data_IF_027109420283
#
_entry.id   IF_027109420283
#
_cell.length_a   1.000
_cell.length_b   1.000
_cell.length_c   1.000
_cell.angle_alpha   90.00
_cell.angle_beta   90.00
_cell.angle_gamma   90.00
#
_symmetry.space_group_name_H-M   'P 1'
#
loop_
_entity.id
_entity.type
_entity.pdbx_description
1 polymer ?
#
# COMPACT_ATOMS: atom_id res chain seq x y z
N UNK A 1 -5.95 22.81 -16.80
CA UNK A 1 -6.16 21.69 -16.40
C UNK A 1 -4.79 20.82 -16.37
N UNK A 2 -3.97 20.90 -15.21
CA UNK A 2 -3.31 19.66 -15.16
C UNK A 2 -3.60 18.23 -15.39
N UNK A 3 -2.55 17.67 -16.49
CA UNK A 3 -3.02 16.26 -16.65
C UNK A 3 -2.38 15.32 -15.29
N UNK A 4 -3.38 14.37 -14.41
CA UNK A 4 -2.80 14.00 -13.08
C UNK A 4 -1.29 13.26 -13.38
N UNK A 5 -1.34 12.84 -15.09
CA UNK A 5 0.04 12.14 -15.17
C UNK A 5 0.96 12.93 -14.89
N UNK A 6 1.40 14.01 -14.54
CA UNK A 6 2.57 15.23 -15.09
C UNK A 6 2.45 15.37 -13.46
N UNK A 7 1.97 14.54 -12.03
CA UNK A 7 1.95 14.97 -10.93
C UNK A 7 2.31 13.81 -9.99
N UNK A 8 3.58 13.71 -9.44
CA UNK A 8 3.67 12.76 -8.54
C UNK A 8 2.69 12.92 -7.27
N UNK A 9 2.47 11.97 -7.22
CA UNK A 9 0.89 11.73 -6.18
C UNK A 9 1.33 11.28 -5.01
N UNK A 10 3.09 10.68 -5.22
CA UNK A 10 3.43 9.95 -3.64
C UNK A 10 4.25 11.26 -3.61
N UNK A 11 4.66 12.15 -3.75
CA UNK A 11 5.53 13.52 -3.69
C UNK A 11 4.63 14.42 -3.12
N UNK A 12 3.31 14.60 -3.54
CA UNK A 12 2.28 15.18 -2.80
C UNK A 12 1.56 15.01 -2.07
N UNK A 13 1.49 13.35 -1.93
CA UNK A 13 0.96 13.49 -0.91
C UNK A 13 2.03 13.19 0.69
N UNK A 14 3.42 13.15 0.17
CA UNK A 14 4.47 13.64 1.74
C UNK A 14 4.09 15.09 1.79
N UNK A 15 4.03 15.84 0.52
CA UNK A 15 3.75 17.48 0.76
C UNK A 15 2.82 17.59 1.90
N UNK A 16 1.45 16.97 1.53
CA UNK A 16 0.07 17.24 2.72
C UNK A 16 0.83 17.06 3.68
N UNK A 17 1.21 15.61 4.02
CA UNK A 17 1.47 15.12 5.72
C UNK A 17 2.43 15.77 6.23
N UNK A 18 3.60 17.38 5.84
CA UNK A 18 4.33 17.14 6.20
C UNK A 18 4.14 17.94 6.99
N UNK A 19 5.13 18.22 8.26
CA UNK A 19 4.87 18.98 9.48
C UNK A 19 6.03 19.56 10.25
N UNK A 20 7.11 19.44 9.32
CA UNK A 20 8.30 19.94 9.51
C UNK A 20 7.77 21.79 9.91
N UNK A 21 8.65 22.28 10.84
CA UNK A 21 8.24 23.64 11.56
C UNK A 21 9.01 24.34 10.45
N UNK A 22 8.45 25.62 9.56
CA UNK A 22 8.71 26.31 9.11
C UNK A 22 9.24 25.65 7.53
N UNK A 23 8.69 24.40 7.31
CA UNK A 23 8.69 24.30 5.98
C UNK A 23 7.34 24.40 4.92
N UNK A 24 7.17 24.84 3.94
CA UNK A 24 6.14 25.20 3.26
C UNK A 24 6.06 24.26 2.04
N UNK A 25 5.15 23.61 1.53
CA UNK A 25 5.17 23.38 0.13
C UNK A 25 4.66 23.72 -0.65
N UNK A 26 4.76 23.96 -2.22
CA UNK A 26 3.80 24.12 -3.33
C UNK A 26 4.07 23.40 -4.55
N UNK A 27 2.35 23.53 -5.48
CA UNK A 27 3.09 22.96 -6.51
C UNK A 27 2.64 23.97 -7.58
N UNK A 28 3.01 23.46 -8.58
CA UNK A 28 3.63 24.61 -10.16
C UNK A 28 1.98 23.90 -10.96
N UNK A 29 0.85 24.74 -10.99
CA UNK A 29 -0.11 24.48 -11.31
C UNK A 29 0.08 23.75 -13.01
N UNK A 30 0.99 24.10 -13.76
CA UNK A 30 1.47 23.35 -14.83
C UNK A 30 2.06 22.84 -15.48
N UNK A 31 3.07 22.40 -14.79
CA UNK A 31 4.28 21.58 -14.13
C UNK A 31 3.96 20.62 -13.72
N UNK A 32 3.28 20.53 -12.82
CA UNK A 32 3.47 19.31 -11.40
C UNK A 32 4.12 18.94 -10.88
N UNK A 33 5.24 19.84 -10.56
CA UNK A 33 6.35 19.86 -9.87
C UNK A 33 5.98 20.56 -8.61
N UNK A 34 6.34 19.82 -7.83
CA UNK A 34 6.51 20.13 -6.08
C UNK A 34 7.77 20.23 -5.39
N UNK A 35 7.61 21.35 -4.73
CA UNK A 35 8.85 21.75 -3.96
C UNK A 35 8.64 22.51 -2.27
N UNK A 36 9.79 21.81 -1.57
CA UNK A 36 9.99 22.72 -0.53
C UNK A 36 10.05 24.68 -0.28
N UNK A 37 9.33 25.18 0.45
CA UNK A 37 10.27 26.32 0.51
C UNK A 37 10.08 27.04 1.72
N UNK A 38 11.03 27.39 2.24
CA UNK A 38 11.81 28.06 3.40
C UNK A 38 11.80 29.22 4.19
N UNK A 39 11.19 29.99 2.94
CA UNK A 39 11.54 31.93 2.78
C UNK A 39 10.45 32.04 3.25
N UNK A 40 9.86 33.53 3.95
CA UNK A 40 9.08 34.14 3.69
C UNK A 40 8.35 34.48 2.57
N UNK A 41 8.89 34.79 1.54
CA UNK A 41 7.92 34.88 0.31
C UNK A 41 7.24 34.05 0.07
N UNK A 42 6.17 34.05 -0.87
CA UNK A 42 5.49 33.02 -1.53
C UNK A 42 5.67 33.06 -3.07
N UNK A 43 6.44 32.27 -3.97
CA UNK A 43 6.80 31.32 -4.71
C UNK A 43 5.16 32.22 -5.49
N UNK A 44 5.62 32.65 -6.60
CA UNK A 44 4.44 33.80 -7.50
C UNK A 44 4.14 32.89 -8.45
N UNK A 45 2.77 32.64 -8.93
CA UNK A 45 2.42 31.24 -9.90
C UNK A 45 2.50 29.99 -9.46
N UNK A 46 2.51 29.70 -7.59
CA UNK A 46 2.55 28.08 -7.59
C UNK A 46 0.86 28.70 -6.70
N UNK A 47 0.36 27.11 -6.25
CA UNK A 47 -0.43 26.80 -5.18
C UNK A 47 0.00 26.22 -4.06
N UNK A 48 0.22 27.16 -2.66
CA UNK A 48 0.31 26.48 -1.61
C UNK A 48 -0.74 25.48 -1.15
N UNK A 49 0.52 24.08 -0.97
CA UNK A 49 -0.22 22.69 -0.40
C UNK A 49 -0.75 22.65 1.33
N UNK A 50 -1.68 22.61 1.61
CA UNK A 50 -2.30 23.02 2.60
C UNK A 50 -2.44 21.17 3.70
N UNK A 51 -1.40 21.47 4.81
CA UNK A 51 -1.02 20.08 5.24
C UNK A 51 -2.18 19.76 5.65
N UNK A 52 -2.76 18.49 5.76
CA UNK A 52 -3.25 17.70 6.23
C UNK A 52 -4.12 17.66 7.50
N UNK A 53 -5.46 17.82 8.03
CA UNK A 53 -5.42 18.21 9.91
C UNK A 53 -4.88 16.76 10.60
N UNK A 54 -4.78 17.66 11.89
CA UNK A 54 -4.31 16.40 13.03
C UNK A 54 -5.65 15.78 12.88
N UNK A 55 -7.16 16.33 12.80
CA UNK A 55 -7.98 15.35 13.52
C UNK A 55 -8.33 14.82 11.73
N UNK A 56 -7.72 14.66 10.69
CA UNK A 56 -7.84 13.83 9.60
C UNK A 56 -7.11 12.27 9.98
N UNK A 57 -5.89 12.62 10.67
CA UNK A 57 -4.61 12.02 10.69
C UNK A 57 -5.36 11.67 12.15
N UNK A 58 -5.94 11.89 12.68
CA UNK A 58 -7.01 10.99 13.64
C UNK A 58 -7.69 10.16 13.73
N UNK A 59 -8.69 10.90 12.78
CA UNK A 59 -9.83 9.74 11.83
C UNK A 59 -9.20 8.57 11.57
N UNK A 60 -8.06 8.90 10.56
CA UNK A 60 -7.38 7.63 9.88
C UNK A 60 -6.78 6.54 10.71
N UNK A 61 -6.70 6.90 12.18
CA UNK A 61 -5.81 5.95 12.87
C UNK A 61 -7.08 5.15 13.68
N UNK A 62 -8.55 5.93 14.06
CA UNK A 62 -9.42 5.47 13.99
C UNK A 62 -10.66 4.32 13.71
N UNK A 63 -9.95 4.82 12.34
CA UNK A 63 -10.75 3.98 11.25
C UNK A 63 -9.80 2.43 10.90
N UNK A 64 -8.22 2.61 10.93
CA UNK A 64 -8.25 1.51 10.99
C UNK A 64 -7.92 0.77 11.89
N UNK A 65 -7.98 1.20 13.30
CA UNK A 65 -8.15 0.27 14.29
C UNK A 65 -9.62 -0.36 14.60
N UNK A 66 -10.90 0.56 13.92
CA UNK A 66 -11.74 -0.43 13.68
C UNK A 66 -11.66 -2.28 13.04
N UNK A 67 -10.62 -1.68 12.15
CA UNK A 67 -10.89 -3.21 11.10
C UNK A 67 -9.63 -3.73 11.13
N UNK A 68 -8.90 -3.62 12.22
CA UNK A 68 -7.98 -4.70 12.79
C UNK A 68 -8.23 -6.12 13.40
N UNK A 69 -7.65 -7.46 12.73
CA UNK A 69 -8.29 -8.32 12.82
C UNK A 69 -7.84 -8.99 13.79
N UNK A 70 -6.55 -8.38 14.19
CA UNK A 70 -5.95 -9.21 15.47
C UNK A 70 -6.78 -8.52 16.82
N UNK A 71 -7.53 -9.27 17.63
CA UNK A 71 -8.23 -8.73 18.48
C UNK A 71 -7.16 -8.15 19.79
N UNK A 72 -6.30 -8.94 19.85
CA UNK A 72 -5.33 -8.02 21.23
C UNK A 72 -4.48 -6.70 21.01
N UNK A 73 -4.10 -6.74 19.13
CA UNK A 73 -3.82 -5.42 18.78
C UNK A 73 -4.80 -4.48 18.52
N UNK A 74 -6.26 -4.23 18.21
CA UNK A 74 -7.27 -3.67 17.75
C UNK A 74 -7.43 -3.42 19.27
N UNK A 75 -7.59 -4.29 20.48
CA UNK A 75 -7.72 -3.69 21.91
C UNK A 75 -6.97 -3.16 22.56
N UNK A 76 -5.14 -2.63 22.22
CA UNK A 76 -4.43 -1.88 22.62
C UNK A 76 -4.41 -0.43 21.69
N UNK A 77 -5.12 -1.10 20.50
CA UNK A 77 -4.71 0.27 19.57
C UNK A 77 -5.68 1.24 19.74
N UNK A 78 -7.07 0.60 20.31
CA UNK A 78 -8.74 1.66 20.51
C UNK A 78 -7.90 2.30 21.82
N UNK A 79 -7.14 1.84 22.61
CA UNK A 79 -6.91 2.64 24.30
C UNK A 79 -5.74 3.45 24.09
N UNK A 80 -4.81 3.07 23.02
CA UNK A 80 -3.25 3.92 22.46
C UNK A 80 -4.08 5.10 22.20
N UNK A 81 -5.13 5.41 21.01
CA UNK A 81 -5.78 6.22 20.76
C UNK A 81 -6.50 7.25 21.56
N UNK A 82 -6.97 7.18 22.82
CA UNK A 82 -7.56 7.91 24.05
C UNK A 82 -6.78 8.90 24.53
N UNK A 83 -7.19 9.92 24.14
CA UNK A 83 -6.74 11.17 24.99
C UNK A 83 -4.92 11.72 24.36
N UNK A 84 -4.32 12.27 25.42
CA UNK A 84 -3.44 13.14 25.19
C UNK A 84 -2.29 12.11 24.62
N UNK A 85 -1.51 12.46 23.63
CA UNK A 85 -0.59 11.82 22.82
C UNK A 85 -1.08 10.25 22.20
N UNK A 86 -2.08 10.33 21.80
CA UNK A 86 -2.40 9.53 21.06
C UNK A 86 -1.91 9.06 19.62
N UNK A 87 -1.27 10.11 19.33
CA UNK A 87 -0.59 9.69 17.79
C UNK A 87 0.93 8.75 18.05
N UNK A 88 1.40 9.15 19.50
CA UNK A 88 2.23 8.70 20.18
C UNK A 88 2.53 7.44 20.60
N UNK A 89 1.50 7.23 21.62
CA UNK A 89 1.23 6.00 21.86
C UNK A 89 0.92 4.94 21.08
N UNK A 90 0.12 5.08 19.65
CA UNK A 90 -0.76 4.34 18.62
C UNK A 90 1.15 4.05 17.99
N UNK A 91 1.62 5.03 17.31
CA UNK A 91 2.77 4.35 16.82
C UNK A 91 3.84 3.41 17.59
N UNK A 92 3.74 3.46 19.28
CA UNK A 92 4.32 2.59 19.94
C UNK A 92 4.00 1.17 20.01
N UNK A 93 2.55 1.49 20.33
CA UNK A 93 1.64 -0.03 19.86
C UNK A 93 2.10 -0.66 18.70
N UNK A 94 1.93 0.04 17.77
CA UNK A 94 2.42 -0.71 16.49
C UNK A 94 3.91 -1.33 16.28
N UNK A 95 5.09 -1.43 16.81
CA UNK A 95 5.80 -1.47 17.32
C UNK A 95 5.63 -3.07 17.81
N UNK A 96 4.81 -3.69 18.65
CA UNK A 96 4.91 -4.75 19.08
C UNK A 96 3.67 -5.67 18.32
N UNK A 97 3.48 -5.42 17.06
CA UNK A 97 2.88 -6.00 15.83
C UNK A 97 3.06 -5.94 14.46
N UNK A 98 4.36 -6.39 14.09
CA UNK A 98 5.00 -5.97 12.74
C UNK A 98 4.02 -5.64 11.79
N UNK A 99 3.07 -7.05 11.76
CA UNK A 99 1.90 -7.55 10.81
C UNK A 99 1.18 -6.22 10.92
N UNK A 100 0.64 -5.43 11.84
CA UNK A 100 -0.34 -4.38 12.28
C UNK A 100 0.22 -3.17 11.80
N UNK A 101 1.15 -3.04 12.50
CA UNK A 101 2.21 -2.14 11.32
C UNK A 101 2.46 -1.45 10.31
N UNK A 102 2.60 -2.90 9.17
CA UNK A 102 2.84 -2.77 7.85
C UNK A 102 1.06 -2.97 7.31
N UNK A 103 -0.16 -3.23 7.76
CA UNK A 103 -1.02 -2.51 7.78
C UNK A 103 -1.46 -1.48 7.54
N UNK A 104 -1.10 -0.43 8.98
CA UNK A 104 -0.99 0.51 9.40
C UNK A 104 -0.54 1.57 8.51
N UNK A 105 0.60 1.24 7.52
CA UNK A 105 1.63 1.85 6.73
C UNK A 105 0.64 1.65 5.35
N UNK A 106 0.24 0.81 5.18
CA UNK A 106 -0.45 0.48 4.02
C UNK A 106 -1.64 1.22 4.09
N UNK A 107 -2.58 1.52 4.88
CA UNK A 107 -4.08 1.73 5.01
C UNK A 107 -3.67 3.47 4.84
N UNK A 108 -2.51 4.12 5.55
CA UNK A 108 -2.13 5.47 5.67
C UNK A 108 -1.96 5.88 4.59
N UNK A 109 -1.12 5.22 3.42
CA UNK A 109 -0.47 5.82 2.34
C UNK A 109 -1.40 6.10 1.40
N UNK A 110 -1.64 4.96 0.70
CA UNK A 110 -3.52 4.70 0.08
C UNK A 110 -4.03 6.03 0.74
N UNK A 111 -4.28 5.92 1.69
CA UNK A 111 -5.21 7.52 2.00
C UNK A 111 -4.75 8.63 1.77
N UNK A 112 -3.47 8.81 2.10
CA UNK A 112 -2.81 9.93 1.58
C UNK A 112 -2.68 10.24 0.49
N UNK A 113 -2.60 9.17 -0.53
CA UNK A 113 -2.63 9.31 -2.05
C UNK A 113 -3.87 9.82 -2.42
N UNK A 114 -4.79 9.06 -1.85
CA UNK A 114 -6.43 9.66 -2.24
C UNK A 114 -6.64 10.72 -1.92
N UNK A 115 -6.30 11.55 -0.59
CA UNK A 115 -6.14 13.16 -0.22
C UNK A 115 -5.54 13.93 -1.27
N UNK A 116 -4.13 13.14 -2.52
CA UNK A 116 -3.41 13.91 -3.02
C UNK A 116 -4.31 14.54 -4.03
N UNK A 117 -5.07 13.69 -5.05
CA UNK A 117 -6.20 13.65 -5.70
C UNK A 117 -6.95 14.55 -5.08
N UNK A 118 -7.80 14.26 -4.08
CA UNK A 118 -8.78 15.29 -3.87
C UNK A 118 -8.40 16.63 -3.36
N UNK A 119 -7.41 17.24 -3.23
CA UNK A 119 -6.30 18.20 -3.32
C UNK A 119 -6.52 18.93 -4.20
N UNK A 120 -6.00 18.12 -5.46
CA UNK A 120 -5.72 18.73 -6.44
C UNK A 120 -7.27 18.72 -7.28
N UNK A 121 -8.18 18.07 -6.65
CA UNK A 121 -9.83 18.81 -7.51
C UNK A 121 -10.36 19.56 -6.86
N UNK A 122 -10.24 20.00 -5.26
CA UNK A 122 -10.44 21.15 -4.37
C UNK A 122 -9.96 22.44 -4.91
N UNK A 123 -8.77 22.34 -6.07
CA UNK A 123 -8.22 23.71 -6.16
C UNK A 123 -8.16 23.60 -7.83
N UNK A 124 -9.13 23.09 -8.10
CA UNK A 124 -9.86 23.01 -10.11
C UNK A 124 -8.18 22.70 -10.76
N UNK A 125 -7.14 22.19 -10.03
CA UNK A 125 -5.75 21.94 -10.43
C UNK A 125 -6.13 20.69 -11.81
N UNK A 126 -6.83 19.63 -11.43
CA UNK A 126 -7.47 18.99 -12.82
C UNK A 126 -9.07 18.60 -12.64
N UNK A 127 -9.37 17.82 -13.41
CA UNK A 127 -10.87 17.60 -14.18
C UNK A 127 -11.65 17.16 -12.91
N UNK A 128 -13.28 16.97 -12.75
CA UNK A 128 -13.72 16.10 -11.70
C UNK A 128 -13.58 14.57 -12.92
N UNK A 129 -13.74 14.35 -13.84
CA UNK A 129 -13.19 13.26 -14.74
C UNK A 129 -12.38 12.71 -14.28
N UNK A 130 -11.25 13.50 -14.20
CA UNK A 130 -9.90 13.40 -13.99
C UNK A 130 -9.72 12.86 -12.60
N UNK A 131 -10.29 13.12 -11.36
CA UNK A 131 -10.49 12.96 -10.05
C UNK A 131 -11.19 11.66 -9.89
N UNK A 132 -12.06 11.77 -10.84
CA UNK A 132 -13.08 10.33 -10.47
C UNK A 132 -12.37 9.38 -11.01
N UNK A 133 -11.48 9.21 -12.23
CA UNK A 133 -10.69 7.98 -12.94
C UNK A 133 -9.27 8.25 -11.92
N UNK A 134 -8.69 8.73 -11.10
CA UNK A 134 -7.69 8.62 -10.53
C UNK A 134 -8.12 8.14 -9.06
N UNK A 135 -9.07 8.18 -8.66
CA UNK A 135 -10.24 7.56 -7.03
C UNK A 135 -10.38 6.36 -7.61
N UNK A 136 -10.54 5.68 -8.60
CA UNK A 136 -10.71 4.11 -9.37
C UNK A 136 -9.92 3.63 -9.23
N UNK A 137 -8.94 4.43 -10.04
CA UNK A 137 -7.42 3.56 -9.70
C UNK A 137 -6.62 3.34 -8.33
N UNK A 138 -6.84 4.55 -7.45
CA UNK A 138 -6.51 3.93 -6.21
C UNK A 138 -7.68 4.64 -5.21
N UNK A 139 -8.41 3.31 -4.80
CA UNK A 139 -9.76 3.62 -3.97
C UNK A 139 -9.33 3.79 -2.94
N UNK A 140 -10.31 4.12 -2.08
CA UNK A 140 -9.81 4.44 -0.22
C UNK A 140 -10.06 2.95 0.10
N UNK A 141 -8.80 2.95 0.63
CA UNK A 141 -8.63 1.37 1.37
C UNK A 141 -9.83 1.18 2.42
N UNK A 142 -10.50 0.18 2.52
CA UNK A 142 -11.28 -0.71 3.04
C UNK A 142 -10.36 -0.76 4.39
N UNK A 143 -11.18 -0.30 5.98
CA UNK A 143 -10.65 -0.49 7.42
C UNK A 143 -10.24 -1.87 7.52
N UNK A 144 -11.12 -2.72 7.04
CA UNK A 144 -10.71 -4.24 7.07
C UNK A 144 -9.40 -4.72 6.44
N UNK A 145 -8.36 -5.38 7.21
CA UNK A 145 -7.06 -5.40 7.18
C UNK A 145 -6.78 -6.59 6.87
N UNK A 146 -7.14 -7.15 5.89
CA UNK A 146 -7.04 -8.38 5.55
C UNK A 146 -5.75 -8.73 5.37
N UNK A 147 -5.21 -9.76 5.58
CA UNK A 147 -3.76 -10.55 5.54
C UNK A 147 -3.96 -10.65 4.34
N UNK A 148 -3.33 -10.15 3.11
CA UNK A 148 -3.64 -10.20 2.10
C UNK A 148 -2.94 -11.17 1.40
N UNK A 149 -1.64 -11.77 2.27
CA UNK A 149 -0.81 -12.89 0.85
C UNK A 149 -1.66 -13.83 1.41
N UNK A 150 -2.53 -13.66 2.65
CA UNK A 150 -3.54 -15.23 2.79
C UNK A 150 -4.79 -15.43 2.60
N UNK A 151 -5.41 -14.12 2.01
CA UNK A 151 -6.43 -14.28 1.52
C UNK A 151 -6.16 -14.28 -0.06
N UNK A 152 -5.20 -14.27 -0.78
CA UNK A 152 -4.26 -14.25 -2.46
C UNK A 152 -4.28 -15.96 -2.45
N UNK A 153 -3.81 -16.42 -1.25
CA UNK A 153 -3.66 -17.94 -0.91
C UNK A 153 -5.07 -18.50 -1.05
N UNK A 154 -5.28 -18.46 -0.50
CA UNK A 154 -7.29 -18.89 -0.36
C UNK A 154 -7.52 -18.81 -1.79
N UNK A 155 -7.45 -17.62 -2.34
CA UNK A 155 -8.27 -17.66 -3.87
C UNK A 155 -7.71 -18.36 -4.86
N UNK A 156 -6.21 -18.52 -4.86
CA UNK A 156 -5.20 -18.95 -5.40
C UNK A 156 -5.55 -20.50 -4.95
N UNK A 157 -5.72 -21.38 -4.09
CA UNK A 157 -6.28 -22.45 -3.69
C UNK A 157 -7.33 -23.22 -4.31
N UNK A 158 -8.75 -21.93 -4.49
CA UNK A 158 -9.59 -22.17 -5.05
C UNK A 158 -9.79 -22.74 -6.13
N UNK A 159 -8.71 -21.50 -7.27
CA UNK A 159 -8.21 -21.75 -8.64
C UNK A 159 -7.82 -22.80 -9.37
N UNK A 160 -6.55 -23.51 -8.50
CA UNK A 160 -5.98 -24.48 -8.72
C UNK A 160 -6.09 -25.77 -7.75
N UNK A 161 -7.22 -25.75 -6.45
CA UNK A 161 -6.99 -26.65 -6.24
C UNK A 161 -6.16 -27.83 -5.88
N UNK A 162 -5.96 -28.98 -6.34
CA UNK A 162 -5.28 -29.99 -5.53
C UNK A 162 -3.36 -29.58 -6.79
N UNK A 163 -3.65 -28.93 -7.58
CA UNK A 163 -2.40 -28.92 -7.85
C UNK A 163 -1.82 -27.67 -7.51
N UNK A 164 -2.35 -27.06 -6.33
CA UNK A 164 -1.25 -25.70 -5.53
C UNK A 164 -0.65 -26.67 -4.22
N UNK A 165 0.71 -26.38 -4.62
CA UNK A 165 1.33 -27.14 -3.38
C UNK A 165 1.32 -26.53 -2.13
N UNK A 166 1.99 -25.06 -2.45
CA UNK A 166 2.24 -24.07 -1.18
C UNK A 166 2.34 -22.32 -2.19
N UNK A 167 1.70 -21.77 -1.22
CA UNK A 167 2.18 -20.31 -1.41
C UNK A 167 2.95 -20.00 -0.49
N UNK A 168 4.42 -19.03 -0.97
CA UNK A 168 5.01 -18.34 0.11
C UNK A 168 5.29 -17.02 -0.39
N UNK A 169 5.54 -16.29 0.77
CA UNK A 169 5.24 -14.69 0.70
C UNK A 169 7.39 -14.78 0.58
N UNK A 170 7.57 -14.02 -0.24
CA UNK A 170 9.01 -13.67 -0.31
C UNK A 170 9.40 -11.73 -0.61
N UNK A 171 10.63 -11.43 -0.94
CA UNK A 171 10.65 -10.31 -1.32
C UNK A 171 10.79 -9.45 -0.08
N UNK A 172 10.14 -7.92 -0.10
CA UNK A 172 10.70 -7.13 0.77
C UNK A 172 9.53 -7.18 1.87
N UNK A 173 8.19 -7.71 1.89
CA UNK A 173 7.71 -7.72 2.80
C UNK A 173 7.91 -9.25 2.99
N UNK A 174 8.51 -10.54 2.99
CA UNK A 174 8.80 -11.33 3.86
C UNK A 174 10.01 -11.23 5.00
N UNK A 175 10.89 -9.78 4.30
CA UNK A 175 12.03 -9.84 5.68
C UNK A 175 11.44 -8.57 6.49
N UNK A 176 10.38 -8.23 6.20
CA UNK A 176 9.81 -7.15 7.28
C UNK A 176 10.02 -5.81 7.10
N UNK A 177 10.64 -5.61 5.47
CA UNK A 177 11.24 -3.86 5.22
C UNK A 177 10.33 -3.86 4.19
N UNK A 178 8.92 -4.59 3.83
CA UNK A 178 8.21 -3.96 2.95
C UNK A 178 7.58 -2.69 3.07
N UNK A 179 7.08 -1.82 2.02
CA UNK A 179 6.38 -1.20 2.15
C UNK A 179 4.96 -0.97 0.49
N UNK A 180 4.24 -0.20 0.50
CA UNK A 180 2.91 -0.16 -0.32
C UNK A 180 3.37 0.64 -1.98
N UNK A 181 4.84 1.06 -1.70
CA UNK A 181 5.49 0.95 -3.12
C UNK A 181 5.89 -0.42 -3.19
N UNK A 182 6.40 -1.45 -2.58
CA UNK A 182 6.83 -2.79 -2.65
C UNK A 182 5.77 -3.62 -3.41
N UNK A 183 6.01 -4.36 -4.34
CA UNK A 183 5.78 -5.31 -5.06
C UNK A 183 4.78 -6.34 -3.55
N UNK A 184 4.35 -7.02 -3.49
CA UNK A 184 3.73 -7.84 -2.57
C UNK A 184 4.03 -9.12 -3.59
N UNK A 185 5.59 -10.07 -3.51
CA UNK A 185 5.72 -11.15 -4.03
C UNK A 185 5.41 -12.09 -3.66
N UNK A 186 4.75 -13.24 -4.71
CA UNK A 186 4.40 -14.34 -4.30
C UNK A 186 4.96 -15.41 -5.14
N UNK A 187 5.56 -16.21 -4.45
CA UNK A 187 5.47 -17.71 -5.13
C UNK A 187 4.75 -18.64 -5.17
N UNK A 188 4.39 -19.43 -6.06
CA UNK A 188 3.65 -20.11 -6.46
C UNK A 188 3.76 -21.68 -7.13
N UNK A 189 3.45 -22.45 -5.73
CA UNK A 189 4.26 -23.61 -6.22
C UNK A 189 3.40 -24.69 -6.61
N UNK A 190 3.60 -25.10 -8.03
CA UNK A 190 2.39 -26.24 -8.30
C UNK A 190 3.17 -27.28 -8.43
N UNK A 191 2.37 -28.66 -8.59
CA UNK A 191 2.67 -29.76 -9.10
C UNK A 191 3.40 -29.98 -10.01
N UNK A 192 2.67 -29.69 -11.52
CA UNK A 192 3.29 -29.50 -13.01
C UNK A 192 2.64 -28.40 -13.70
N UNK A 193 3.19 -26.88 -13.18
CA UNK A 193 2.55 -25.93 -14.16
C UNK A 193 3.50 -26.21 -15.42
N UNK A 194 2.20 -25.75 -16.29
CA UNK A 194 2.48 -25.92 -17.93
C UNK A 194 3.99 -24.93 -18.07
N UNK A 195 3.53 -23.75 -18.67
CA UNK A 195 4.03 -22.56 -19.14
C UNK A 195 3.80 -21.50 -18.03
N UNK A 196 4.34 -20.89 -17.68
CA UNK A 196 4.42 -19.86 -16.62
C UNK A 196 4.03 -18.93 -16.69
N UNK A 197 3.81 -18.04 -18.19
CA UNK A 197 3.20 -17.10 -18.96
C UNK A 197 1.17 -17.83 -18.93
N UNK A 198 1.21 -18.99 -18.78
CA UNK A 198 -0.32 -19.30 -19.16
C UNK A 198 -0.58 -19.10 -17.49
N UNK A 199 0.34 -19.45 -16.81
CA UNK A 199 -0.26 -19.80 -15.48
C UNK A 199 -0.40 -18.53 -14.64
N UNK A 200 0.52 -17.42 -15.27
CA UNK A 200 0.70 -15.78 -14.69
C UNK A 200 -0.96 -15.20 -15.45
N UNK A 201 -1.58 -15.63 -16.98
CA UNK A 201 -2.84 -15.26 -17.55
C UNK A 201 -3.91 -15.87 -16.04
N UNK A 202 -3.33 -17.03 -16.17
CA UNK A 202 -4.72 -17.73 -15.47
C UNK A 202 -5.05 -17.10 -13.90
N UNK A 203 -4.13 -16.68 -13.15
CA UNK A 203 -3.95 -15.84 -11.87
C UNK A 203 -4.55 -14.74 -11.90
N UNK A 204 -4.02 -13.96 -13.03
CA UNK A 204 -4.64 -12.37 -13.26
C UNK A 204 -5.68 -11.62 -12.66
N UNK A 205 -6.75 -12.92 -13.17
CA UNK A 205 -7.82 -12.07 -12.39
C UNK A 205 -8.12 -12.38 -10.86
N UNK A 206 -7.27 -13.09 -10.30
CA UNK A 206 -7.20 -13.27 -8.84
C UNK A 206 -6.27 -12.28 -8.56
N UNK A 207 -4.92 -12.12 -8.67
CA UNK A 207 -4.20 -11.13 -8.58
C UNK A 207 -4.51 -9.59 -8.24
N UNK A 208 -5.33 -9.39 -9.76
CA UNK A 208 -5.93 -7.97 -10.11
C UNK A 208 -7.07 -7.78 -9.45
N UNK A 209 -8.35 -8.59 -8.84
CA UNK A 209 -8.69 -8.51 -7.77
C UNK A 209 -8.44 -8.01 -6.48
N UNK A 210 -7.13 -8.33 -5.86
CA UNK A 210 -6.48 -8.43 -4.51
C UNK A 210 -5.96 -7.10 -5.21
N UNK A 211 -5.13 -6.75 -5.94
CA UNK A 211 -4.57 -5.36 -6.37
C UNK A 211 -5.47 -4.21 -5.66
N UNK A 212 -6.46 -4.54 -6.79
CA UNK A 212 -7.36 -3.57 -6.76
C UNK A 212 -7.82 -2.51 -5.15
N UNK A 213 -8.54 -4.44 -4.36
CA UNK A 213 -8.90 -4.51 -3.00
C UNK A 213 -7.88 -3.69 -2.50
N UNK A 214 -6.59 -3.91 -2.14
CA UNK A 214 -5.39 -3.59 -1.48
C UNK A 214 -4.51 -2.50 -1.24
N UNK A 215 -4.40 -2.07 -2.52
CA UNK A 215 -3.74 -1.38 -3.54
C UNK A 215 -2.54 -1.65 -3.80
N UNK A 216 -2.29 -2.84 -3.88
CA UNK A 216 -0.67 -3.36 -3.21
C UNK A 216 -0.70 -4.08 -4.83
N UNK A 217 0.45 -3.99 -5.53
CA UNK A 217 0.73 -4.55 -6.92
C UNK A 217 1.37 -6.23 -6.22
N UNK A 218 0.19 -6.53 -6.94
CA UNK A 218 0.50 -8.22 -6.67
C UNK A 218 1.55 -8.93 -8.07
N UNK A 219 2.22 -9.60 -7.09
CA UNK A 219 3.74 -10.03 -8.45
C UNK A 219 3.30 -11.74 -7.81
N UNK A 220 3.14 -12.43 -8.87
CA UNK A 220 3.39 -14.07 -8.77
C UNK A 220 4.02 -14.39 -9.75
N UNK A 221 4.93 -15.61 -9.01
CA UNK A 221 6.12 -16.90 -9.74
C UNK A 221 5.48 -17.74 -9.49
N UNK A 222 4.90 -18.42 -10.71
CA UNK A 222 4.53 -19.73 -10.92
C UNK A 222 5.71 -20.31 -11.01
N UNK A 223 6.24 -21.78 -9.63
CA UNK A 223 6.93 -22.85 -10.09
C UNK A 223 6.69 -24.20 -9.82
N UNK A 224 7.37 -24.98 -10.12
CA UNK A 224 6.76 -26.53 -10.18
C UNK A 224 7.48 -27.09 -8.74
N UNK A 225 6.85 -27.70 -8.15
CA UNK A 225 7.82 -28.01 -6.80
C UNK A 225 8.95 -28.81 -7.09
N UNK A 226 9.15 -29.09 -8.45
CA UNK A 226 10.70 -30.13 -8.77
C UNK A 226 11.48 -28.84 -9.20
N UNK A 227 11.17 -27.67 -9.30
CA UNK A 227 12.08 -26.63 -9.45
C UNK A 227 12.23 -25.89 -7.93
N UNK A 228 11.33 -26.14 -7.29
CA UNK A 228 11.44 -25.83 -5.61
C UNK A 228 12.52 -26.63 -5.15
N UNK A 229 12.48 -28.06 -5.05
CA UNK A 229 12.99 -29.00 -4.60
C UNK A 229 14.62 -28.41 -5.10
N UNK A 230 15.08 -28.19 -6.46
CA UNK A 230 16.55 -28.57 -7.19
C UNK A 230 16.24 -26.76 -7.94
N UNK A 231 16.38 -25.66 -7.05
CA UNK A 231 16.23 -24.25 -7.49
C UNK A 231 17.73 -24.16 -8.69
N UNK A 232 17.31 -23.48 -9.60
CA UNK A 232 18.42 -23.30 -10.65
C UNK A 232 18.55 -21.52 -11.21
N UNK A 233 17.14 -21.44 -10.74
CA UNK A 233 16.51 -19.76 -10.96
C UNK A 233 17.53 -19.29 -10.09
N UNK A 234 17.92 -18.13 -10.25
CA UNK A 234 17.92 -17.51 -8.72
C UNK A 234 17.53 -16.65 -7.31
N UNK A 235 16.50 -16.02 -8.65
CA UNK A 235 14.69 -15.78 -7.56
C UNK A 235 14.57 -16.73 -6.99
N UNK A 236 13.82 -17.98 -7.31
CA UNK A 236 13.92 -19.06 -6.82
C UNK A 236 14.44 -19.50 -5.53
N UNK A 237 16.31 -19.52 -5.86
CA UNK A 237 17.20 -19.78 -5.12
C UNK A 237 16.69 -18.77 -3.65
N UNK A 238 16.82 -17.30 -4.05
CA UNK A 238 16.99 -16.30 -2.85
C UNK A 238 15.35 -16.71 -2.10
N UNK A 239 13.82 -16.72 -3.22
CA UNK A 239 12.92 -16.53 -2.47
C UNK A 239 12.88 -18.13 -1.13
N UNK A 240 13.32 -19.19 -1.85
CA UNK A 240 13.71 -20.42 -0.96
C UNK A 240 14.23 -20.37 0.17
N UNK A 241 15.22 -19.05 0.20
CA UNK A 241 15.92 -18.60 1.36
C UNK A 241 15.40 -17.90 2.49
N UNK A 242 15.27 -17.03 1.83
CA UNK A 242 13.89 -16.01 2.87
C UNK A 242 12.32 -16.48 3.19
N UNK A 243 11.47 -16.95 2.26
CA UNK A 243 10.02 -17.16 2.27
C UNK A 243 9.79 -17.56 3.31
N UNK A 244 8.59 -17.02 3.83
CA UNK A 244 7.89 -17.04 4.51
C UNK A 244 6.95 -18.02 3.98
N UNK A 245 6.05 -18.79 4.42
CA UNK A 245 4.72 -19.64 4.48
C UNK A 245 3.46 -19.39 4.96
N UNK A 246 2.94 -18.64 3.70
CA UNK A 246 1.51 -18.10 3.76
C UNK A 246 0.46 -19.79 3.74
N UNK A 247 0.51 -20.50 2.37
CA UNK A 247 -0.20 -22.21 2.75
C UNK A 247 0.89 -23.30 2.13
#
# INVERSE_FOLDING_TARGET
MLDPARVDLGQLARALDDRTPGTRWFLHPTRGEITAHTGDDDPSGWVEIDSTTSGDSYRDMSEFTRGVHDRRAAGLLDRAIDGRGAFRRFKNTLFEFPEVRDQWYRFRDARSRRRAVDWLAANDLISDADAARERARYPDPAPTNEDVPAAVAEDLAELYGAQLRQVLLFGSWASGEGSVESDLDLLVVLDDPGSAWEELRRMDEVLWRHTERSGLTITALPVSQAAMARPADPTVIRARAEAVRVR
#
